data_IF_881438591980
#
_entry.id   IF_881438591980
#
_cell.length_a   1.000
_cell.length_b   1.000
_cell.length_c   1.000
_cell.angle_alpha   90.00
_cell.angle_beta   90.00
_cell.angle_gamma   90.00
#
_symmetry.space_group_name_H-M   'P 1'
#
loop_
_entity.id
_entity.type
_entity.pdbx_description
1 polymer ?
#
# COMPACT_ATOMS: atom_id res chain seq x y z
N UNK A 1 57.35 79.47 31.06
CA UNK A 1 56.73 78.40 31.94
C UNK A 1 54.55 78.94 31.29
N UNK A 2 54.02 78.01 30.78
CA UNK A 2 53.92 76.69 30.62
C UNK A 2 53.25 76.41 29.26
N UNK A 3 54.09 75.46 28.58
CA UNK A 3 53.35 74.62 27.70
C UNK A 3 52.45 73.64 28.34
N UNK A 4 51.36 73.43 27.52
CA UNK A 4 50.23 72.38 27.74
C UNK A 4 49.58 71.83 26.67
N UNK A 5 50.38 70.75 26.33
CA UNK A 5 49.72 69.95 25.54
C UNK A 5 48.67 69.13 25.66
N UNK A 6 47.56 69.04 25.41
CA UNK A 6 46.88 67.89 25.35
C UNK A 6 46.65 67.13 23.99
N UNK A 7 46.39 65.73 24.60
CA UNK A 7 46.40 64.85 23.20
C UNK A 7 44.94 64.79 22.41
N UNK A 8 45.10 64.57 21.42
CA UNK A 8 43.53 64.58 21.14
C UNK A 8 42.98 62.37 20.83
N UNK A 9 41.86 62.62 21.67
CA UNK A 9 41.35 61.14 22.07
C UNK A 9 40.68 60.83 20.79
N UNK A 10 40.99 59.95 20.39
CA UNK A 10 40.20 59.49 19.06
C UNK A 10 39.26 58.91 19.22
N UNK A 11 38.26 59.11 19.45
CA UNK A 11 36.48 58.13 19.88
C UNK A 11 36.28 57.14 18.70
N UNK A 12 36.68 55.73 19.09
CA UNK A 12 35.97 55.34 17.99
C UNK A 12 34.45 55.32 18.10
N UNK A 13 34.05 56.08 16.89
CA UNK A 13 32.41 55.05 16.45
C UNK A 13 32.65 53.92 16.41
N UNK A 14 31.90 53.17 17.66
CA UNK A 14 31.48 51.76 16.77
C UNK A 14 29.71 52.35 16.01
N UNK A 15 29.88 52.22 14.99
CA UNK A 15 28.63 51.82 14.26
C UNK A 15 28.16 50.31 15.04
N UNK A 16 26.83 50.52 15.59
CA UNK A 16 26.37 48.72 15.60
C UNK A 16 25.55 48.70 13.90
N UNK A 17 26.03 47.82 13.85
CA UNK A 17 24.78 47.35 12.52
C UNK A 17 24.28 46.54 12.88
N UNK A 18 22.87 46.80 13.63
CA UNK A 18 21.50 46.80 14.01
C UNK A 18 21.57 45.68 12.90
N UNK A 19 21.77 44.71 13.31
CA UNK A 19 21.03 42.99 12.55
C UNK A 19 19.73 42.91 12.62
N UNK A 20 18.74 43.21 12.35
CA UNK A 20 16.81 43.00 12.04
C UNK A 20 17.34 41.77 11.64
N UNK A 21 17.59 40.76 12.37
CA UNK A 21 16.60 39.58 12.55
C UNK A 21 15.67 39.60 12.04
N UNK A 22 15.33 39.17 11.06
CA UNK A 22 13.91 38.91 10.26
C UNK A 22 13.22 37.72 11.00
N UNK A 23 11.96 38.26 11.70
CA UNK A 23 11.12 37.25 13.01
C UNK A 23 10.62 36.30 11.98
N UNK A 24 11.56 35.15 12.56
CA UNK A 24 11.05 33.85 11.98
C UNK A 24 9.59 33.85 12.00
N UNK A 25 9.12 34.10 10.52
CA UNK A 25 6.83 33.90 10.55
C UNK A 25 6.85 32.49 11.84
N UNK A 26 6.26 32.86 12.48
CA UNK A 26 5.53 31.78 12.87
C UNK A 26 5.09 30.25 12.29
N UNK A 27 5.35 29.36 12.18
CA UNK A 27 5.06 28.18 11.33
C UNK A 27 3.57 27.94 12.01
N UNK A 28 2.95 27.49 10.45
CA UNK A 28 1.32 27.71 10.67
C UNK A 28 1.18 25.87 10.81
N UNK A 29 0.65 25.49 12.35
CA UNK A 29 -0.24 24.20 11.92
C UNK A 29 -0.89 23.59 10.77
N UNK A 30 -1.05 23.02 10.32
CA UNK A 30 -1.65 22.28 9.31
C UNK A 30 -3.15 22.48 9.59
N UNK A 31 -4.29 22.38 8.62
CA UNK A 31 -5.77 22.99 8.77
C UNK A 31 -6.91 22.00 8.36
N UNK A 32 -7.53 21.57 8.25
CA UNK A 32 -8.46 20.42 7.46
C UNK A 32 -9.81 19.75 8.37
N UNK A 33 -10.58 18.84 7.72
CA UNK A 33 -11.66 18.55 7.90
C UNK A 33 -11.80 16.79 7.77
N UNK A 34 -11.86 16.43 8.51
CA UNK A 34 -12.06 14.77 8.37
C UNK A 34 -13.62 14.86 7.86
N UNK A 35 -13.88 14.85 6.84
CA UNK A 35 -15.78 15.17 6.41
C UNK A 35 -15.97 13.85 6.74
N UNK A 36 -15.82 12.09 6.13
CA UNK A 36 -16.47 11.03 6.25
C UNK A 36 -15.43 10.22 7.26
N UNK A 37 -16.32 9.02 7.34
CA UNK A 37 -15.88 7.61 7.90
C UNK A 37 -16.68 6.76 7.58
N UNK A 38 -16.61 6.31 6.18
CA UNK A 38 -17.74 5.33 5.94
C UNK A 38 -17.20 4.01 5.52
N UNK A 39 -17.93 2.84 5.05
CA UNK A 39 -17.89 1.99 4.70
C UNK A 39 -17.05 1.70 3.63
N UNK A 40 -16.95 2.56 2.15
CA UNK A 40 -16.32 2.82 1.45
C UNK A 40 -14.88 3.53 1.45
N UNK A 41 -14.86 4.89 2.29
CA UNK A 41 -14.15 5.59 2.06
C UNK A 41 -14.02 6.39 3.39
N UNK A 42 -12.57 6.78 4.07
CA UNK A 42 -12.52 7.49 4.79
C UNK A 42 -11.96 9.15 3.90
N UNK A 43 -12.47 10.14 4.40
CA UNK A 43 -12.19 11.13 3.20
C UNK A 43 -12.10 12.41 3.74
N UNK A 44 -11.70 13.55 3.84
CA UNK A 44 -11.43 14.95 3.94
C UNK A 44 -10.39 15.64 3.15
N UNK A 45 -9.99 17.00 3.82
CA UNK A 45 -9.03 17.55 3.09
C UNK A 45 -8.39 18.14 4.34
N UNK A 46 -6.84 18.34 3.84
CA UNK A 46 -5.66 19.08 5.00
C UNK A 46 -4.65 20.19 4.21
N UNK A 47 -4.40 21.38 4.08
CA UNK A 47 -3.72 21.87 3.80
C UNK A 47 -2.74 22.87 5.01
N UNK A 48 -1.20 22.76 4.74
CA UNK A 48 -0.34 23.47 5.27
C UNK A 48 -0.29 24.73 4.67
N UNK A 49 -0.81 26.00 5.58
CA UNK A 49 -0.54 27.11 5.22
C UNK A 49 1.04 27.99 4.83
N UNK A 50 2.08 27.16 5.48
CA UNK A 50 3.01 27.36 5.07
C UNK A 50 3.61 27.14 3.83
N UNK A 51 3.41 26.08 3.18
CA UNK A 51 3.39 25.44 1.96
C UNK A 51 2.02 25.39 1.24
N UNK A 52 1.29 26.24 1.13
CA UNK A 52 0.28 26.31 0.89
C UNK A 52 -0.40 25.63 -0.87
N UNK A 53 0.81 25.70 -1.60
CA UNK A 53 0.32 24.92 -3.13
C UNK A 53 0.40 23.34 -2.87
N UNK A 54 1.29 22.72 -1.48
CA UNK A 54 2.08 21.27 -1.68
C UNK A 54 1.23 20.61 -0.77
N UNK A 55 0.81 19.29 -1.76
CA UNK A 55 0.28 18.28 -0.76
C UNK A 55 1.28 17.82 0.65
N UNK A 56 0.73 17.76 1.45
CA UNK A 56 0.84 17.27 2.92
C UNK A 56 0.18 15.92 3.05
N UNK A 57 1.31 14.97 3.98
CA UNK A 57 0.58 13.67 4.43
C UNK A 57 -0.78 14.07 5.45
N UNK A 58 -1.44 13.11 5.08
CA UNK A 58 -2.55 13.14 6.62
C UNK A 58 -2.31 11.29 6.79
N UNK A 59 -2.41 11.31 8.35
CA UNK A 59 -2.24 10.09 8.84
C UNK A 59 -3.69 9.59 9.93
N UNK A 60 -3.99 8.98 9.67
CA UNK A 60 -5.27 8.18 9.66
C UNK A 60 -5.36 6.92 10.50
N UNK A 61 -5.57 7.57 12.11
CA UNK A 61 -5.67 6.29 12.71
C UNK A 61 -6.98 5.21 13.26
N UNK A 62 -7.22 4.06 13.85
CA UNK A 62 -8.76 3.72 13.41
C UNK A 62 -8.40 3.41 15.19
N UNK A 63 -9.91 3.48 15.94
CA UNK A 63 -10.23 3.00 17.06
C UNK A 63 -9.53 3.45 18.40
N UNK A 64 -8.01 4.66 18.28
CA UNK A 64 -7.67 5.10 19.27
C UNK A 64 -6.48 6.01 18.35
N UNK A 65 -6.28 7.27 19.45
CA UNK A 65 -6.08 8.94 18.99
C UNK A 65 -4.07 8.02 18.59
N UNK A 66 -3.58 9.29 18.03
CA UNK A 66 -2.29 8.86 17.69
C UNK A 66 -1.06 8.76 19.26
N UNK A 67 -0.31 8.26 18.92
CA UNK A 67 0.42 8.26 20.34
C UNK A 67 0.32 6.96 21.53
N UNK A 68 -0.85 6.22 20.65
CA UNK A 68 -1.41 4.71 21.66
C UNK A 68 -0.51 3.54 21.23
N UNK A 69 0.02 2.93 21.89
CA UNK A 69 1.06 1.75 21.15
C UNK A 69 -0.54 0.70 20.58
N UNK A 70 0.10 0.17 19.26
CA UNK A 70 -0.44 -1.07 18.58
C UNK A 70 -1.84 -0.57 17.84
N UNK A 71 -1.86 0.91 17.69
CA UNK A 71 -3.04 1.67 16.70
C UNK A 71 -3.12 1.54 15.14
N UNK A 72 -3.45 0.84 14.50
CA UNK A 72 -3.75 0.40 13.19
C UNK A 72 -3.92 1.80 12.77
N UNK A 73 -2.70 2.16 11.47
CA UNK A 73 -2.97 3.73 11.03
C UNK A 73 -2.66 3.83 9.27
N UNK A 74 -2.91 4.35 9.15
CA UNK A 74 -2.73 4.59 7.52
C UNK A 74 -2.09 6.38 7.03
N UNK A 75 -1.13 6.13 6.24
CA UNK A 75 -0.61 7.75 5.69
C UNK A 75 -1.22 7.96 4.61
N UNK A 76 -1.93 8.66 4.11
CA UNK A 76 -2.41 9.34 3.15
C UNK A 76 -1.99 10.92 2.27
N UNK A 77 -1.71 11.01 1.11
CA UNK A 77 -1.40 12.38 0.69
C UNK A 77 -2.81 12.93 0.42
N UNK A 78 -2.73 14.53 1.48
CA UNK A 78 -3.97 15.56 0.64
C UNK A 78 -3.56 16.05 -0.92
N UNK A 79 -3.67 15.24 -1.86
CA UNK A 79 -3.19 16.09 -3.11
C UNK A 79 -4.54 15.37 -4.17
N UNK A 80 -5.97 15.34 -3.87
CA UNK A 80 -6.76 15.03 -4.71
C UNK A 80 -7.71 16.34 -5.03
N UNK A 81 -7.87 16.14 -6.10
CA UNK A 81 -8.34 17.62 -6.67
C UNK A 81 -10.11 18.12 -6.12
N UNK A 82 -10.19 19.51 -5.72
CA UNK A 82 -11.42 19.65 -5.04
C UNK A 82 -12.28 21.01 -5.30
N UNK A 83 -12.66 21.29 -6.25
CA UNK A 83 -13.66 22.61 -6.93
C UNK A 83 -13.72 23.47 -5.56
N UNK A 84 -14.29 22.80 -4.15
CA UNK A 84 -14.89 23.99 -3.44
C UNK A 84 -13.45 24.39 -2.62
N UNK A 85 -12.50 23.79 -2.77
CA UNK A 85 -11.36 23.94 -1.90
C UNK A 85 -10.44 25.10 -2.58
N UNK A 86 -10.58 25.23 -4.19
CA UNK A 86 -10.16 26.00 -5.09
C UNK A 86 -10.27 27.76 -4.15
N UNK A 87 -11.67 28.32 -3.99
CA UNK A 87 -12.30 29.49 -3.67
C UNK A 87 -11.59 29.66 -2.04
N UNK A 88 -12.01 28.34 -1.29
CA UNK A 88 -11.88 28.66 0.04
C UNK A 88 -10.83 28.51 0.77
N UNK A 89 -9.38 27.74 -0.03
CA UNK A 89 -8.48 28.06 0.61
C UNK A 89 -6.97 28.37 -0.38
N UNK A 90 -7.45 29.05 -1.71
CA UNK A 90 -6.62 29.53 -2.91
C UNK A 90 -5.93 28.08 -3.36
N UNK A 91 -6.21 26.84 -3.30
CA UNK A 91 -5.40 26.02 -3.80
C UNK A 91 -6.85 24.69 -4.04
N UNK A 92 -7.18 24.00 -5.10
CA UNK A 92 -7.57 22.77 -5.30
C UNK A 92 -7.35 21.43 -4.67
N UNK A 93 -5.90 21.17 -4.26
CA UNK A 93 -5.77 19.90 -4.52
C UNK A 93 -5.11 19.32 -3.17
N UNK A 94 -6.04 19.67 -2.24
CA UNK A 94 -5.50 19.03 -0.96
C UNK A 94 -6.97 18.13 -0.37
N UNK A 95 -7.68 17.21 -1.14
CA UNK A 95 -8.89 16.41 -0.81
C UNK A 95 -7.70 15.59 -0.36
N UNK A 96 -8.04 14.21 0.27
CA UNK A 96 -7.76 12.91 0.61
C UNK A 96 -8.73 12.07 0.87
N UNK A 97 -8.54 10.53 0.62
CA UNK A 97 -9.36 9.59 0.63
C UNK A 97 -8.42 8.21 1.12
N UNK A 98 -9.21 7.60 1.90
CA UNK A 98 -7.99 6.35 2.30
C UNK A 98 -9.41 5.07 2.30
N UNK A 99 -9.31 3.94 1.78
CA UNK A 99 -9.88 2.74 2.20
C UNK A 99 -10.47 2.48 3.15
N UNK A 100 -11.87 2.09 3.74
CA UNK A 100 -11.75 1.62 4.55
C UNK A 100 -11.65 0.12 5.20
N UNK A 101 -11.10 0.34 6.32
CA UNK A 101 -9.94 -1.27 6.58
C UNK A 101 -11.33 -2.43 6.69
N UNK A 102 -11.52 -3.38 5.94
CA UNK A 102 -12.31 -4.80 5.95
C UNK A 102 -12.73 -4.87 7.10
N UNK A 103 -11.47 -5.11 8.21
CA UNK A 103 -10.99 -5.89 9.12
C UNK A 103 -12.13 -5.13 10.34
N UNK A 104 -12.00 -3.98 9.63
CA UNK A 104 -13.50 -3.09 10.85
C UNK A 104 -14.70 -3.52 10.35
N UNK A 105 -15.09 -4.14 9.53
CA UNK A 105 -16.84 -4.54 8.85
C UNK A 105 -17.25 -5.56 10.00
N UNK A 106 -16.99 -4.88 11.26
CA UNK A 106 -17.48 -6.28 11.99
C UNK A 106 -19.04 -6.09 12.87
N UNK A 107 -19.42 -4.78 12.18
CA UNK A 107 -20.79 -3.76 13.02
C UNK A 107 -20.61 -3.04 14.08
N UNK A 108 -19.46 -3.13 14.43
CA UNK A 108 -19.02 -2.32 15.76
C UNK A 108 -18.87 -0.96 15.36
N UNK A 109 -19.30 0.01 16.35
CA UNK A 109 -19.04 1.63 16.33
C UNK A 109 -17.15 1.52 16.74
N UNK A 110 -15.93 2.23 15.87
CA UNK A 110 -15.20 2.31 16.36
C UNK A 110 -14.49 3.65 15.92
N UNK A 111 -13.63 4.90 16.23
CA UNK A 111 -13.40 6.05 16.20
C UNK A 111 -12.62 6.00 15.37
N UNK A 112 -12.46 6.91 14.34
CA UNK A 112 -11.26 7.57 13.30
C UNK A 112 -10.83 8.92 13.73
N UNK A 113 -9.55 8.85 13.97
CA UNK A 113 -8.93 9.99 13.92
C UNK A 113 -8.18 10.49 12.76
N UNK A 114 -7.68 11.84 12.31
CA UNK A 114 -7.16 12.52 11.47
C UNK A 114 -6.57 13.31 11.43
N UNK A 115 -4.89 13.23 11.38
CA UNK A 115 -3.76 14.13 11.53
C UNK A 115 -3.50 14.74 10.66
N UNK A 116 -3.15 16.19 10.09
CA UNK A 116 -2.42 17.02 9.45
C UNK A 116 -0.88 17.33 9.60
N UNK A 117 -0.28 16.53 8.57
CA UNK A 117 1.43 16.30 9.09
C UNK A 117 1.87 17.63 8.61
N UNK A 118 2.64 18.32 9.41
CA UNK A 118 3.24 19.96 9.55
C UNK A 118 4.88 19.32 8.81
N UNK A 119 4.68 20.31 7.85
CA UNK A 119 6.74 19.63 7.48
C UNK A 119 7.28 20.98 7.68
N UNK A 120 7.13 22.09 8.63
CA UNK A 120 7.80 22.37 9.33
C UNK A 120 8.00 22.04 10.72
N UNK A 121 7.28 21.09 11.64
CA UNK A 121 7.73 20.93 12.60
C UNK A 121 6.94 21.22 13.86
N UNK A 122 6.37 22.30 14.06
CA UNK A 122 5.09 22.55 14.95
C UNK A 122 4.57 21.25 15.43
N UNK A 123 4.31 20.45 15.17
CA UNK A 123 3.09 19.19 15.36
C UNK A 123 2.24 18.82 14.16
N UNK A 124 1.79 17.80 14.93
CA UNK A 124 0.93 17.45 14.00
C UNK A 124 -0.73 17.27 14.19
N UNK A 125 -1.44 18.55 14.40
CA UNK A 125 -2.52 18.72 14.80
C UNK A 125 -3.52 18.12 14.50
N UNK A 126 -4.81 17.68 14.98
CA UNK A 126 -5.87 16.66 15.10
C UNK A 126 -6.89 17.38 13.56
N UNK A 127 -7.56 16.76 12.87
CA UNK A 127 -8.29 17.71 11.64
C UNK A 127 -9.62 17.82 12.26
N UNK A 128 -10.29 19.02 12.28
CA UNK A 128 -11.68 19.71 12.18
C UNK A 128 -12.59 18.07 12.11
N UNK A 129 -13.62 18.17 12.98
CA UNK A 129 -14.17 17.06 12.87
C UNK A 129 -13.88 15.05 13.10
N UNK A 130 -12.75 15.33 13.53
CA UNK A 130 -11.73 14.31 14.36
C UNK A 130 -12.20 13.90 15.65
N UNK A 131 -12.57 12.92 16.33
CA UNK A 131 -12.66 11.70 15.76
C UNK A 131 -13.98 11.45 15.17
N UNK A 132 -14.17 10.99 13.82
CA UNK A 132 -15.28 10.49 13.11
C UNK A 132 -15.91 8.96 13.27
N UNK A 133 -17.20 8.65 13.97
CA UNK A 133 -17.39 7.07 14.14
C UNK A 133 -17.52 6.35 12.75
N UNK A 134 -16.62 5.01 12.58
CA UNK A 134 -16.86 4.31 11.69
C UNK A 134 -17.79 3.40 11.98
N UNK A 135 -19.07 2.33 11.59
CA UNK A 135 -19.61 1.73 11.83
C UNK A 135 -20.65 0.72 10.41
N UNK A 136 -19.78 -0.01 10.11
CA UNK A 136 -19.71 -1.23 9.20
C UNK A 136 -20.36 -2.72 9.05
N UNK A 137 -21.37 -3.30 9.09
CA UNK A 137 -21.45 -4.74 8.95
C UNK A 137 -20.73 -5.02 7.67
N UNK A 138 -20.47 -6.53 7.90
CA UNK A 138 -20.15 -7.09 6.94
C UNK A 138 -21.12 -7.33 5.38
N UNK A 139 -20.39 -6.88 4.42
CA UNK A 139 -21.16 -6.94 3.62
C UNK A 139 -21.26 -8.58 2.74
N UNK A 140 -22.35 -8.55 2.29
CA UNK A 140 -22.48 -9.63 1.36
C UNK A 140 -21.78 -10.32 0.30
N UNK A 141 -21.33 -11.09 0.18
CA UNK A 141 -20.37 -11.41 -1.24
C UNK A 141 -20.73 -12.55 -2.21
N UNK A 142 -20.37 -11.73 -3.37
CA UNK A 142 -20.53 -12.44 -4.44
C UNK A 142 -19.32 -13.22 -5.19
N UNK A 143 -19.59 -14.64 -5.90
CA UNK A 143 -18.75 -15.53 -6.91
C UNK A 143 -18.04 -16.48 -6.17
N UNK A 144 -17.03 -16.63 -6.27
CA UNK A 144 -16.64 -17.84 -5.22
C UNK A 144 -15.71 -17.65 -4.54
N UNK A 145 -15.83 -18.41 -4.10
CA UNK A 145 -14.39 -18.65 -2.78
C UNK A 145 -12.98 -19.50 -3.17
N UNK A 146 -11.85 -19.03 -3.23
CA UNK A 146 -10.30 -19.25 -3.81
C UNK A 146 -9.72 -19.91 -2.77
N UNK A 147 -8.92 -20.88 -2.67
CA UNK A 147 -8.28 -20.42 -1.38
C UNK A 147 -7.22 -19.99 -1.53
N UNK A 148 -6.28 -19.61 -0.56
CA UNK A 148 -5.12 -18.82 0.16
C UNK A 148 -4.27 -19.95 0.70
N UNK A 149 -3.30 -20.76 -0.46
CA UNK A 149 -2.59 -21.67 0.48
C UNK A 149 -1.18 -21.74 1.25
N UNK A 150 -1.76 -21.12 2.54
CA UNK A 150 -0.91 -20.65 3.33
C UNK A 150 -0.34 -19.65 3.59
N UNK A 151 0.58 -18.72 4.53
CA UNK A 151 1.86 -17.91 4.20
C UNK A 151 2.23 -17.51 3.55
N UNK A 152 3.23 -18.46 2.52
CA UNK A 152 4.08 -18.53 1.32
C UNK A 152 3.19 -17.10 0.21
N UNK A 153 1.84 -17.96 -0.11
CA UNK A 153 0.87 -17.24 -0.59
C UNK A 153 0.42 -15.82 -0.25
N UNK A 154 0.28 -15.85 0.78
CA UNK A 154 -0.12 -14.79 1.87
C UNK A 154 0.61 -13.84 1.76
N UNK A 155 1.78 -13.77 1.54
CA UNK A 155 3.14 -13.04 1.52
C UNK A 155 3.31 -12.61 0.47
N UNK A 156 3.37 -13.27 -0.40
CA UNK A 156 3.76 -13.11 -2.33
C UNK A 156 2.63 -12.53 -2.58
N UNK A 157 0.84 -12.54 -2.38
CA UNK A 157 0.19 -11.57 -3.06
C UNK A 157 0.33 -10.62 -1.93
N UNK A 158 0.97 -10.42 -1.13
CA UNK A 158 1.27 -8.86 0.14
C UNK A 158 -0.30 -8.70 0.74
N UNK A 159 -0.64 -9.81 0.81
CA UNK A 159 -2.05 -9.51 1.44
C UNK A 159 -2.29 -9.04 2.94
N UNK A 160 -3.02 -7.55 3.78
CA UNK A 160 -3.37 -7.60 4.86
C UNK A 160 -4.51 -7.87 5.59
N UNK A 161 -4.33 -8.30 6.52
CA UNK A 161 -4.93 -8.75 8.16
C UNK A 161 -6.21 -8.05 8.03
N UNK A 162 -5.67 -6.32 8.18
CA UNK A 162 -6.16 -5.33 8.74
C UNK A 162 -7.26 -5.13 7.53
N UNK A 163 -6.70 -4.63 6.51
CA UNK A 163 -7.09 -4.04 4.97
C UNK A 163 -7.84 -5.09 4.21
N UNK A 164 -7.55 -6.62 4.06
CA UNK A 164 -8.31 -7.00 3.58
C UNK A 164 -9.62 -8.21 3.84
N UNK A 165 -8.95 -8.39 5.39
CA UNK A 165 -10.17 -9.51 5.54
C UNK A 165 -10.99 -9.08 6.44
N UNK A 166 -12.31 -9.54 5.76
CA UNK A 166 -13.25 -8.78 5.90
C UNK A 166 -14.20 -10.31 6.89
N UNK A 167 -14.61 -9.65 8.05
CA UNK A 167 -15.52 -10.39 9.46
C UNK A 167 -16.63 -11.35 8.70
N UNK A 168 -16.36 -11.78 7.42
CA UNK A 168 -17.33 -12.32 7.54
C UNK A 168 -18.31 -13.94 8.34
N UNK A 169 -19.50 -13.54 7.82
CA UNK A 169 -20.35 -14.75 8.57
C UNK A 169 -20.20 -16.02 8.04
N UNK A 170 -20.34 -17.00 9.11
CA UNK A 170 -20.04 -18.51 8.13
C UNK A 170 -20.97 -18.96 7.36
N UNK A 171 -23.21 -18.14 7.81
CA UNK A 171 -23.61 -18.56 7.04
C UNK A 171 -23.49 -17.99 5.69
N UNK A 172 -22.91 -16.85 5.29
CA UNK A 172 -22.63 -16.01 3.86
C UNK A 172 -21.55 -16.61 3.62
N UNK A 173 -20.28 -17.18 3.99
CA UNK A 173 -19.24 -17.70 3.32
C UNK A 173 -19.42 -19.02 2.92
N UNK A 174 -20.45 -19.64 3.47
CA UNK A 174 -20.72 -20.83 3.32
C UNK A 174 -21.71 -20.91 1.90
N UNK A 175 -21.99 -20.12 1.46
CA UNK A 175 -23.04 -19.52 -0.10
C UNK A 175 -21.85 -19.84 -0.96
N UNK A 176 -20.74 -19.07 -1.01
CA UNK A 176 -19.75 -18.91 -1.84
C UNK A 176 -19.30 -20.25 -2.16
N UNK A 177 -19.82 -21.13 -3.93
CA UNK A 177 -19.31 -21.78 -4.19
C UNK A 177 -17.71 -22.31 -4.16
N UNK A 178 -17.10 -23.12 -4.00
CA UNK A 178 -15.49 -22.94 -4.68
C UNK A 178 -14.98 -23.24 -5.62
N UNK A 179 -14.21 -22.08 -5.95
CA UNK A 179 -13.76 -21.93 -7.00
C UNK A 179 -11.78 -22.81 -6.95
N UNK A 180 -11.23 -22.78 -8.00
CA UNK A 180 -9.73 -22.75 -7.93
C UNK A 180 -8.88 -22.26 -7.13
N UNK A 181 -7.98 -22.66 -6.43
CA UNK A 181 -6.84 -22.33 -5.48
C UNK A 181 -6.52 -20.76 -6.26
N UNK A 182 -6.02 -19.93 -5.50
CA UNK A 182 -4.90 -18.81 -6.29
C UNK A 182 -4.02 -19.58 -6.56
N UNK A 183 -3.20 -18.77 -8.25
CA UNK A 183 -1.96 -18.92 -8.21
C UNK A 183 -0.99 -18.61 -6.39
N UNK A 184 0.06 -19.00 -6.65
CA UNK A 184 0.93 -19.44 -5.49
C UNK A 184 1.85 -17.46 -5.15
N UNK A 185 1.94 -17.09 -6.23
CA UNK A 185 2.35 -16.14 -6.61
C UNK A 185 1.47 -14.67 -7.72
N UNK A 186 1.24 -13.55 -7.79
CA UNK A 186 0.80 -13.05 -8.93
C UNK A 186 1.81 -12.28 -9.73
N UNK A 187 1.42 -12.91 -11.13
CA UNK A 187 2.65 -12.61 -11.99
C UNK A 187 1.59 -11.65 -13.42
N UNK A 188 2.65 -10.76 -13.22
CA UNK A 188 1.76 -9.52 -14.34
C UNK A 188 2.68 -9.23 -16.17
N UNK A 189 1.64 -9.21 -16.67
CA UNK A 189 2.82 -9.39 -18.27
C UNK A 189 1.53 -8.20 -18.92
N UNK A 190 2.79 -7.76 -20.01
CA UNK A 190 2.07 -6.78 -20.77
C UNK A 190 2.42 -6.94 -22.18
N UNK A 191 1.51 -6.92 -23.38
CA UNK A 191 1.61 -7.49 -24.61
C UNK A 191 2.38 -6.23 -25.24
N UNK A 192 3.44 -6.70 -26.08
CA UNK A 192 4.38 -5.82 -26.84
C UNK A 192 3.87 -5.10 -27.78
N UNK A 193 2.49 -4.78 -28.14
CA UNK A 193 1.53 -4.27 -28.92
C UNK A 193 0.90 -2.69 -28.90
N UNK A 194 1.85 -2.23 -28.14
CA UNK A 194 1.91 -0.64 -27.58
C UNK A 194 0.51 -0.05 -26.59
N UNK A 195 -0.99 -1.22 -26.23
CA UNK A 195 -1.38 -0.99 -26.29
C UNK A 195 -1.30 -0.49 -24.48
N UNK A 196 -0.52 -0.55 -23.86
CA UNK A 196 -0.39 -0.59 -22.27
C UNK A 196 -0.43 -1.95 -21.20
N UNK A 197 -1.59 -2.30 -21.64
CA UNK A 197 -2.23 -3.03 -20.97
C UNK A 197 -1.68 -4.03 -19.68
N UNK A 198 -2.31 -3.95 -19.02
CA UNK A 198 -1.15 -5.41 -18.01
C UNK A 198 -2.29 -5.96 -17.49
N UNK A 199 -1.98 -7.25 -17.54
CA UNK A 199 -2.84 -8.96 -17.24
C UNK A 199 -1.97 -9.21 -16.11
N UNK A 200 -3.12 -9.67 -15.24
CA UNK A 200 -2.53 -11.20 -14.33
C UNK A 200 -3.12 -12.35 -15.05
N UNK A 201 -1.68 -13.19 -14.21
CA UNK A 201 -1.73 -14.80 -15.09
C UNK A 201 -2.73 -15.53 -14.20
N UNK A 202 -3.60 -16.28 -14.52
CA UNK A 202 -3.99 -16.84 -13.34
C UNK A 202 -4.66 -18.60 -13.88
N UNK A 203 -3.92 -19.17 -13.38
CA UNK A 203 -4.27 -20.39 -14.06
C UNK A 203 -4.78 -20.84 -15.51
N UNK A 204 -4.18 -20.13 -16.02
CA UNK A 204 -4.66 -19.81 -17.55
C UNK A 204 -5.32 -19.68 -18.38
N UNK A 205 -5.75 -18.47 -17.09
CA UNK A 205 -6.67 -17.22 -18.37
C UNK A 205 -5.68 -16.10 -17.65
N UNK A 206 -5.80 -14.58 -18.53
CA UNK A 206 -5.25 -13.38 -18.56
C UNK A 206 -6.56 -12.58 -17.95
N UNK A 207 -6.13 -11.89 -17.02
CA UNK A 207 -7.39 -11.05 -16.13
C UNK A 207 -6.82 -9.76 -16.48
N UNK A 208 -7.40 -8.59 -16.84
CA UNK A 208 -7.18 -7.05 -16.99
C UNK A 208 -6.89 -6.73 -15.85
N UNK A 209 -6.21 -5.89 -15.70
CA UNK A 209 -5.87 -4.93 -13.91
C UNK A 209 -5.73 -3.82 -14.56
N UNK A 210 -7.24 -3.39 -14.04
CA UNK A 210 -7.46 -1.96 -14.29
C UNK A 210 -6.86 -0.78 -13.20
N UNK A 211 -6.61 0.05 -13.98
CA UNK A 211 -5.68 1.42 -12.76
C UNK A 211 -6.02 1.17 -11.67
N UNK A 212 -7.55 1.59 -11.29
CA UNK A 212 -7.76 1.42 -9.93
C UNK A 212 -7.70 0.32 -8.85
N UNK A 213 -7.35 -0.71 -9.81
CA UNK A 213 -7.36 -2.17 -9.06
C UNK A 213 -5.94 -1.81 -8.43
N UNK A 214 -4.81 -1.69 -9.12
CA UNK A 214 -3.18 -2.08 -8.89
C UNK A 214 -2.78 -1.98 -7.42
N UNK A 215 -3.16 -0.60 -6.82
CA UNK A 215 -3.01 -0.44 -5.24
C UNK A 215 -3.75 -0.87 -4.90
N UNK A 216 -4.77 -1.18 -4.29
CA UNK A 216 -5.56 -2.21 -3.35
C UNK A 216 -5.44 -3.55 -3.27
N UNK A 217 -4.85 -4.09 -4.15
CA UNK A 217 -4.09 -5.46 -4.86
C UNK A 217 -2.62 -5.33 -4.52
N UNK A 218 -2.34 -4.43 -3.93
CA UNK A 218 -0.40 -3.72 -4.27
C UNK A 218 0.55 -4.32 -5.03
N UNK A 219 -0.20 -4.37 -6.44
CA UNK A 219 0.53 -4.57 -7.83
C UNK A 219 1.64 -3.22 -8.20
N UNK A 220 2.62 -3.88 -8.24
CA UNK A 220 3.77 -2.99 -9.28
C UNK A 220 3.74 -3.17 -10.48
N UNK A 221 2.73 -2.07 -11.07
CA UNK A 221 2.81 -2.43 -12.56
C UNK A 221 3.93 -2.48 -13.66
N UNK A 222 4.82 -1.19 -12.87
CA UNK A 222 6.33 -1.59 -13.73
C UNK A 222 6.75 -2.61 -13.49
N UNK A 223 6.87 -3.34 -12.87
CA UNK A 223 7.32 -5.14 -12.84
C UNK A 223 6.98 -6.22 -13.52
N UNK A 224 5.61 -5.29 -14.92
CA UNK A 224 5.01 -5.77 -14.86
C UNK A 224 6.03 -6.80 -16.61
N UNK A 225 5.90 -7.77 -17.16
CA UNK A 225 6.92 -8.59 -18.04
C UNK A 225 6.10 -8.41 -19.25
N UNK A 226 7.23 -7.93 -20.03
CA UNK A 226 6.60 -7.62 -21.36
C UNK A 226 6.75 -9.41 -22.32
N UNK A 227 5.37 -9.12 -22.87
CA UNK A 227 5.62 -10.34 -23.86
C UNK A 227 4.75 -10.65 -24.95
N UNK A 228 5.39 -11.15 -26.22
CA UNK A 228 4.99 -11.04 -27.05
C UNK A 228 2.93 -11.18 -27.45
N UNK A 229 2.52 -10.61 -28.05
CA UNK A 229 0.84 -10.64 -27.86
C UNK A 229 0.49 -11.41 -28.34
N UNK A 230 1.08 -12.19 -29.30
CA UNK A 230 0.57 -13.54 -29.49
C UNK A 230 0.39 -14.68 -28.37
N UNK A 231 1.58 -14.40 -27.60
CA UNK A 231 1.47 -15.21 -26.38
C UNK A 231 0.51 -14.97 -25.35
N UNK A 232 0.21 -13.70 -25.42
CA UNK A 232 -0.69 -13.39 -23.73
C UNK A 232 -2.00 -13.29 -24.74
N UNK A 233 -2.04 -13.45 -26.07
CA UNK A 233 -3.37 -13.29 -26.48
C UNK A 233 -4.24 -14.74 -26.74
N UNK A 234 -3.23 -15.80 -26.61
CA UNK A 234 -3.68 -16.84 -26.75
C UNK A 234 -3.92 -17.64 -25.80
N UNK A 235 -3.82 -16.79 -24.53
CA UNK A 235 -4.92 -17.36 -23.04
C UNK A 235 -5.78 -16.94 -23.11
N UNK A 236 -6.77 -17.77 -22.63
CA UNK A 236 -8.41 -17.09 -22.28
C UNK A 236 -8.85 -15.75 -21.52
N UNK A 237 -9.63 -15.07 -22.30
CA UNK A 237 -9.91 -14.11 -21.50
C UNK A 237 -10.67 -14.18 -20.03
N UNK A 238 -9.76 -13.66 -19.05
CA UNK A 238 -11.10 -14.56 -18.14
C UNK A 238 -11.61 -12.97 -17.65
N UNK A 239 -12.65 -12.55 -16.36
CA UNK A 239 -13.27 -11.79 -15.73
C UNK A 239 -12.25 -10.95 -15.01
N UNK A 240 -12.33 -9.44 -15.71
CA UNK A 240 -11.63 -8.55 -14.93
C UNK A 240 -10.70 -9.07 -13.11
N UNK A 241 -9.77 -8.41 -13.17
CA UNK A 241 -9.46 -8.42 -11.56
C UNK A 241 -10.16 -7.36 -10.89
N UNK A 242 -10.77 -7.80 -9.53
CA UNK A 242 -11.63 -7.01 -9.05
C UNK A 242 -10.94 -5.89 -8.38
N UNK A 243 -11.64 -4.98 -7.91
CA UNK A 243 -11.28 -3.28 -7.49
C UNK A 243 -10.33 -3.67 -6.08
N UNK A 244 -10.66 -4.58 -5.61
CA UNK A 244 -9.98 -4.71 -4.44
C UNK A 244 -9.81 -6.34 -3.94
N UNK A 245 -8.48 -6.69 -3.20
CA UNK A 245 -9.20 -7.47 -2.47
C UNK A 245 -10.29 -8.10 -1.31
N UNK A 246 -10.92 -9.01 -1.15
CA UNK A 246 -11.39 -9.25 0.07
C UNK A 246 -10.78 -11.19 0.90
N UNK A 247 -10.67 -10.90 1.26
CA UNK A 247 -10.20 -12.49 2.37
C UNK A 247 -11.31 -12.29 3.55
N UNK A 248 -11.47 -13.94 3.93
CA UNK A 248 -12.40 -14.09 4.43
C UNK A 248 -11.52 -15.34 5.16
N UNK A 249 -12.07 -15.82 6.35
CA UNK A 249 -11.66 -17.33 7.24
C UNK A 249 -12.66 -18.46 7.53
N UNK A 250 -12.74 -19.52 7.03
CA UNK A 250 -13.63 -20.38 7.32
C UNK A 250 -12.86 -21.48 6.90
N UNK A 251 -12.52 -22.26 8.24
CA UNK A 251 -11.02 -23.40 8.24
C UNK A 251 -9.90 -23.39 7.41
N UNK A 252 -9.81 -22.32 6.53
CA UNK A 252 -8.94 -21.93 5.79
C UNK A 252 -9.31 -20.59 5.83
N UNK A 253 -8.05 -19.63 5.21
CA UNK A 253 -8.10 -18.57 4.53
C UNK A 253 -8.53 -18.12 3.11
N UNK A 254 -9.66 -17.60 2.33
CA UNK A 254 -10.10 -17.89 1.24
C UNK A 254 -9.83 -16.47 1.01
N UNK A 255 -9.74 -16.26 -0.71
CA UNK A 255 -10.26 -15.09 -1.18
C UNK A 255 -11.24 -14.91 -1.82
N UNK A 256 -12.25 -14.13 -1.97
CA UNK A 256 -13.25 -13.63 -2.58
C UNK A 256 -12.93 -13.42 -4.13
N UNK A 257 -13.68 -13.92 -5.35
CA UNK A 257 -13.26 -13.73 -6.63
C UNK A 257 -14.03 -14.15 -7.45
N UNK A 258 -14.29 -13.21 -8.94
CA UNK A 258 -15.14 -14.09 -9.86
C UNK A 258 -14.73 -15.22 -10.73
N UNK A 259 -15.91 -16.49 -11.01
CA UNK A 259 -15.73 -16.82 -11.54
C UNK A 259 -15.03 -17.09 -12.62
N UNK A 260 -14.42 -17.89 -13.02
CA UNK A 260 -13.09 -17.64 -14.41
C UNK A 260 -13.92 -18.50 -15.81
N UNK A 261 -13.37 -18.15 -16.83
CA UNK A 261 -14.09 -19.23 -17.55
C UNK A 261 -13.03 -20.41 -17.55
N UNK A 262 -13.68 -21.82 -17.93
CA UNK A 262 -12.94 -23.08 -18.26
C UNK A 262 -12.10 -23.12 -19.19
N UNK A 263 -10.63 -23.59 -18.65
CA UNK A 263 -9.70 -23.66 -19.86
C UNK A 263 -9.95 -24.78 -20.57
N UNK A 264 -10.38 -24.79 -21.53
CA UNK A 264 -10.28 -26.36 -22.32
C UNK A 264 -8.97 -27.16 -22.26
N UNK A 265 -8.77 -28.30 -21.20
CA UNK A 265 -7.64 -29.45 -21.32
C UNK A 265 -6.85 -28.86 -19.94
N UNK A 266 -7.27 -28.26 -19.45
CA UNK A 266 -6.73 -27.75 -17.62
C UNK A 266 -7.29 -28.55 -17.00
N UNK A 267 -6.35 -29.82 -16.51
CA UNK A 267 -6.95 -30.49 -15.66
C UNK A 267 -7.25 -30.09 -13.98
N UNK A 268 -8.35 -29.96 -13.93
CA UNK A 268 -9.25 -29.13 -12.67
C UNK A 268 -8.58 -30.19 -11.37
N UNK A 269 -7.45 -29.62 -10.63
CA UNK A 269 -7.31 -30.63 -9.73
C UNK A 269 -8.20 -30.29 -8.48
N UNK A 270 -9.59 -30.11 -8.44
CA UNK A 270 -10.78 -30.59 -7.66
C UNK A 270 -10.26 -31.91 -6.81
N UNK A 271 -9.34 -31.64 -5.47
CA UNK A 271 -9.80 -32.79 -4.41
C UNK A 271 -10.81 -33.49 -4.09
N UNK A 272 -11.35 -33.72 -4.76
CA UNK A 272 -12.75 -34.41 -4.26
C UNK A 272 -12.84 -35.63 -3.05
N UNK A 273 -12.84 -35.09 -1.99
CA UNK A 273 -12.65 -36.32 -1.42
C UNK A 273 -14.19 -37.34 -1.22
N UNK A 274 -13.39 -38.20 -2.58
CA UNK A 274 -13.60 -39.84 -2.74
C UNK A 274 -13.49 -40.49 -2.01
N UNK A 275 -13.82 -41.09 -0.67
CA UNK A 275 -13.53 -42.37 0.09
C UNK A 275 -13.66 -43.40 -0.58
N UNK A 276 -13.12 -44.28 -0.98
CA UNK A 276 -12.75 -45.50 -1.25
C UNK A 276 -11.78 -46.60 -1.51
N UNK A 277 -11.81 -47.37 -0.02
CA UNK A 277 -10.57 -48.24 0.27
C UNK A 277 -10.50 -49.33 -0.73
N UNK A 278 -9.36 -49.58 -0.90
CA UNK A 278 -8.95 -50.94 -1.72
C UNK A 278 -7.74 -50.70 -1.88
N UNK A 279 -6.98 -52.73 -1.14
CA UNK A 279 -5.86 -52.58 -1.03
C UNK A 279 -5.25 -53.36 -1.91
N UNK A 280 -3.98 -53.50 -2.06
CA UNK A 280 -2.75 -54.57 -2.68
C UNK A 280 -2.18 -54.08 -3.86
N UNK A 281 -1.33 -54.17 -3.50
CA UNK A 281 -0.27 -54.79 -4.83
C UNK A 281 1.59 -53.83 -4.41
N UNK A 282 2.55 -54.69 -3.87
CA UNK A 282 3.93 -55.01 -4.02
C UNK A 282 4.65 -54.98 -5.51
N UNK A 283 5.76 -54.05 -5.57
CA UNK A 283 6.24 -54.51 -6.19
C UNK A 283 8.13 -53.93 -6.70
N UNK A 284 8.86 -53.96 -5.80
CA UNK A 284 10.07 -53.11 -6.41
C UNK A 284 11.15 -53.34 -7.45
N UNK A 285 11.64 -52.69 -7.74
CA UNK A 285 12.47 -52.95 -8.97
C UNK A 285 14.19 -52.04 -9.10
N UNK A 286 15.17 -52.85 -8.96
CA UNK A 286 16.44 -52.57 -8.62
C UNK A 286 16.86 -52.22 -9.90
N UNK A 287 17.46 -51.38 -10.34
CA UNK A 287 18.72 -51.35 -11.66
C UNK A 287 19.35 -50.28 -11.83
N UNK A 288 20.47 -50.84 -11.74
CA UNK A 288 22.25 -49.87 -11.58
C UNK A 288 22.28 -49.28 -13.16
N UNK A 289 23.27 -48.48 -13.47
CA UNK A 289 24.19 -48.27 -14.57
C UNK A 289 23.62 -46.99 -15.53
N UNK A 290 24.31 -46.28 -15.81
CA UNK A 290 25.91 -45.83 -15.80
C UNK A 290 26.55 -44.43 -16.20
N UNK A 291 27.58 -44.38 -16.42
CA UNK A 291 28.17 -42.73 -16.60
C UNK A 291 28.67 -42.59 -18.11
N UNK A 292 28.90 -41.16 -17.98
CA UNK A 292 30.04 -40.61 -19.06
C UNK A 292 29.31 -39.59 -19.55
N UNK A 293 29.97 -37.95 -19.44
CA UNK A 293 31.29 -37.95 -19.32
C UNK A 293 30.79 -36.09 -19.87
N UNK A 294 31.97 -35.22 -19.42
CA UNK A 294 32.89 -34.02 -20.11
C UNK A 294 31.87 -33.23 -21.13
N UNK A 295 32.08 -32.33 -21.62
CA UNK A 295 32.71 -30.78 -20.97
C UNK A 295 32.71 -29.64 -21.79
N UNK A 296 32.44 -28.48 -21.27
CA UNK A 296 33.33 -27.58 -22.06
C UNK A 296 32.20 -25.90 -22.02
N UNK A 297 32.76 -25.44 -20.68
CA UNK A 297 32.86 -23.56 -21.16
C UNK A 297 33.83 -23.23 -22.12
N UNK A 298 34.34 -22.12 -22.44
CA UNK A 298 34.20 -20.94 -22.01
C UNK A 298 33.82 -19.49 -22.11
N UNK A 299 34.36 -18.45 -21.12
CA UNK A 299 34.27 -17.08 -21.43
C UNK A 299 33.70 -16.04 -21.75
N UNK A 300 33.70 -14.99 -20.70
CA UNK A 300 33.38 -13.98 -20.73
C UNK A 300 34.07 -12.96 -21.47
N UNK A 301 34.01 -11.11 -21.04
CA UNK A 301 33.39 -10.34 -20.21
C UNK A 301 32.82 -9.20 -20.81
N UNK A 302 32.76 -8.20 -20.53
CA UNK A 302 32.52 -6.78 -20.91
C UNK A 302 31.02 -6.03 -20.88
N UNK A 303 30.23 -5.25 -20.28
CA UNK A 303 30.60 -3.75 -19.62
C UNK A 303 30.41 -2.71 -20.86
N UNK A 304 29.60 -2.19 -20.47
CA UNK A 304 28.62 -0.86 -21.33
C UNK A 304 27.64 -0.27 -19.97
N UNK A 305 27.91 0.88 -19.78
CA UNK A 305 27.55 2.09 -19.42
C UNK A 305 25.93 2.68 -20.19
N UNK A 306 24.60 2.71 -19.55
CA UNK A 306 23.69 3.71 -19.67
C UNK A 306 23.80 4.82 -19.25
N UNK A 307 23.53 6.04 -20.12
CA UNK A 307 23.18 7.67 -20.08
C UNK A 307 21.66 7.86 -19.33
N UNK A 308 21.88 8.43 -18.79
CA UNK A 308 20.76 9.16 -17.86
C UNK A 308 19.66 10.22 -19.10
N UNK A 309 18.87 10.45 -19.47
CA UNK A 309 17.45 11.49 -19.64
C UNK A 309 16.55 11.02 -18.72
N UNK A 310 15.64 12.51 -18.94
CA UNK A 310 15.30 12.87 -17.73
C UNK A 310 13.85 12.26 -17.49
N UNK A 311 13.11 12.52 -16.20
CA UNK A 311 11.79 11.46 -15.37
C UNK A 311 11.17 12.68 -16.21
N UNK A 312 10.13 11.61 -16.92
CA UNK A 312 8.35 12.19 -17.10
C UNK A 312 7.88 11.45 -16.02
N UNK A 313 6.97 12.76 -15.29
CA UNK A 313 5.51 12.08 -14.70
C UNK A 313 5.53 10.98 -14.09
N UNK A 314 6.41 10.61 -12.53
CA UNK A 314 5.72 9.27 -12.06
C UNK A 314 4.56 9.46 -11.29
N UNK A 315 3.47 8.75 -11.42
CA UNK A 315 2.37 8.46 -10.39
C UNK A 315 3.19 7.64 -9.05
N UNK A 316 3.70 8.04 -8.33
CA UNK A 316 4.09 7.56 -7.15
C UNK A 316 3.61 6.69 -6.17
N UNK A 317 3.69 5.59 -6.90
CA UNK A 317 2.80 4.21 -6.24
C UNK A 317 3.32 3.96 -5.01
N UNK A 318 2.36 4.26 -3.69
CA UNK A 318 2.52 4.38 -2.35
C UNK A 318 3.03 2.91 -1.95
N UNK A 319 4.42 3.34 -1.04
CA UNK A 319 4.93 1.92 -0.49
C UNK A 319 4.88 2.23 1.55
N UNK A 320 3.18 1.81 1.65
CA UNK A 320 3.13 1.33 3.40
C UNK A 320 4.22 0.67 3.89
N UNK A 321 4.87 1.36 4.90
CA UNK A 321 5.85 1.08 5.71
C UNK A 321 5.34 1.21 7.20
N UNK A 322 5.06 0.00 7.88
CA UNK A 322 4.80 0.07 9.43
C UNK A 322 5.64 1.00 10.50
N UNK A 323 5.60 1.85 10.64
CA UNK A 323 6.12 2.54 11.75
C UNK A 323 6.41 1.66 13.20
N UNK A 324 7.18 0.83 13.15
CA UNK A 324 7.22 0.34 15.09
C UNK A 324 8.25 1.01 15.78
N UNK A 325 8.00 2.33 16.68
CA UNK A 325 8.52 2.60 17.74
C UNK A 325 9.03 1.98 18.64
N UNK A 326 10.15 1.59 18.49
CA UNK A 326 10.84 1.39 20.30
C UNK A 326 11.85 2.19 20.76
N UNK A 327 10.71 2.21 22.05
CA UNK A 327 11.66 3.43 22.79
C UNK A 327 12.05 2.70 24.11
N UNK A 328 13.49 2.83 24.34
CA UNK A 328 14.49 2.18 24.90
C UNK A 328 14.69 3.04 26.02
N UNK A 329 14.00 3.05 27.39
CA UNK A 329 14.36 3.82 28.34
C UNK A 329 15.55 3.58 29.04
N UNK A 330 16.36 4.50 29.58
CA UNK A 330 18.01 4.27 29.89
C UNK A 330 17.17 4.96 31.45
N UNK A 331 17.31 4.04 32.46
CA UNK A 331 17.10 4.86 34.04
C UNK A 331 18.73 4.37 34.27
N UNK A 332 19.37 5.80 34.66
CA UNK A 332 20.27 6.64 35.83
C UNK A 332 20.43 5.50 37.01
N UNK A 333 21.15 4.66 37.33
CA UNK A 333 21.15 4.35 38.53
C UNK A 333 22.16 5.29 39.21
N UNK A 334 21.75 6.08 39.86
CA UNK A 334 22.53 6.85 41.04
C UNK A 334 23.35 6.55 42.10
N UNK A 335 24.64 6.08 41.97
CA UNK A 335 25.58 5.68 43.25
C UNK A 335 25.66 6.60 43.85
N UNK A 336 26.05 6.56 45.38
CA UNK A 336 26.59 7.20 46.11
C UNK A 336 27.77 7.88 46.01
#
# INVERSE_FOLDING_TARGET
MHSTTRPLGAAASLLACSLVFPRAASAVQPTGYLDAAGCDVIAGWAQDPDVPDQSIDVHVYYGAPAGTPGTPAVAVHANVHRDDLCVAIGSCAHGFYAPSPLALHDGNARDVYAYGIDTGGEGNPTLGSSPRTLQCPPAAQSGVRRKVDGAPTYDAWRFSSFWDLLPLPAAEADLLPDGPDIPAKPELVQADDGTGQTWLLDGGVRRLVSPGAAAPWRLDLGKAAIRPAAEVYALTEGTPLRPRPVLFIRGALYLVDDPQPVVPGGASSSSGAGGAGGAGGAGGGWGEGGEGGEDTAPDGPSGGTCKMGPPGTTNSYWFFLPIFGVMASAARRRRR
#
